data_IF_447009622549
#
_entry.id   IF_447009622549
#
_cell.length_a   1.000
_cell.length_b   1.000
_cell.length_c   1.000
_cell.angle_alpha   90.00
_cell.angle_beta   90.00
_cell.angle_gamma   90.00
#
_symmetry.space_group_name_H-M   'P 1'
#
loop_
_entity.id
_entity.type
_entity.pdbx_description
1 polymer ?
#
# COMPACT_ATOMS: atom_id res chain seq x y z
N UNK A 1 -13.52 -97.75 -14.29
CA UNK A 1 -14.63 -96.88 -14.51
C UNK A 1 -14.28 -95.61 -14.66
N UNK A 2 -14.83 -94.53 -15.55
CA UNK A 2 -15.48 -93.14 -15.21
C UNK A 2 -13.89 -92.57 -15.50
N UNK A 3 -13.93 -91.45 -16.77
CA UNK A 3 -13.58 -90.42 -16.49
C UNK A 3 -14.05 -89.06 -15.72
N UNK A 4 -14.11 -88.18 -15.37
CA UNK A 4 -13.67 -87.07 -16.75
C UNK A 4 -13.00 -85.97 -16.91
N UNK A 5 -12.68 -85.55 -18.33
CA UNK A 5 -12.39 -84.01 -18.87
C UNK A 5 -12.05 -82.73 -18.15
N UNK A 6 -11.12 -82.57 -18.76
CA UNK A 6 -10.48 -80.62 -18.49
C UNK A 6 -9.97 -80.04 -20.07
N UNK A 7 -10.64 -79.22 -20.43
CA UNK A 7 -10.02 -79.24 -21.87
C UNK A 7 -9.85 -77.45 -21.54
N UNK A 8 -8.71 -77.35 -22.06
CA UNK A 8 -8.36 -75.78 -22.50
C UNK A 8 -7.14 -76.05 -23.75
N UNK A 9 -7.93 -75.15 -24.94
CA UNK A 9 -8.41 -73.87 -25.70
C UNK A 9 -6.47 -73.33 -26.03
N UNK A 10 -6.76 -73.38 -27.54
CA UNK A 10 -5.37 -72.64 -28.27
C UNK A 10 -5.71 -71.00 -27.93
N UNK A 11 -4.45 -70.33 -28.13
CA UNK A 11 -4.61 -69.38 -28.10
C UNK A 11 -3.48 -69.04 -29.09
N UNK A 12 -3.88 -68.01 -30.09
CA UNK A 12 -3.54 -67.74 -31.14
C UNK A 12 -1.98 -66.53 -31.03
N UNK A 13 -1.23 -66.84 -32.47
CA UNK A 13 -0.01 -65.81 -32.93
C UNK A 13 -0.26 -64.56 -32.36
N UNK A 14 0.47 -63.73 -31.67
CA UNK A 14 0.28 -62.46 -31.62
C UNK A 14 0.66 -61.45 -32.63
N UNK A 15 -0.26 -60.60 -33.15
CA UNK A 15 -0.13 -59.57 -34.20
C UNK A 15 0.56 -58.06 -33.93
N UNK A 16 1.65 -58.08 -34.29
CA UNK A 16 2.25 -56.82 -33.54
C UNK A 16 2.21 -55.27 -34.54
N UNK A 17 1.60 -54.58 -33.72
CA UNK A 17 1.20 -53.48 -34.90
C UNK A 17 2.29 -53.12 -34.98
N UNK A 18 2.78 -52.22 -36.39
CA UNK A 18 3.45 -51.32 -37.21
C UNK A 18 3.40 -50.19 -36.67
N UNK A 19 4.82 -49.76 -35.67
CA UNK A 19 5.02 -48.38 -35.08
C UNK A 19 5.13 -47.16 -36.63
N UNK A 20 5.00 -46.52 -37.22
CA UNK A 20 5.69 -45.80 -38.39
C UNK A 20 6.22 -44.63 -37.66
N UNK A 21 7.31 -44.53 -37.64
CA UNK A 21 8.40 -43.53 -37.14
C UNK A 21 7.90 -41.86 -37.04
N UNK A 22 7.80 -41.31 -36.17
CA UNK A 22 7.62 -39.56 -35.80
C UNK A 22 8.13 -38.78 -36.84
N UNK A 23 8.94 -39.20 -37.89
CA UNK A 23 9.83 -38.50 -38.87
C UNK A 23 8.97 -38.50 -40.22
N UNK A 24 7.93 -38.92 -40.28
CA UNK A 24 6.84 -38.69 -41.20
C UNK A 24 5.91 -37.88 -41.42
N UNK A 25 5.93 -37.15 -39.96
CA UNK A 25 5.50 -35.82 -39.24
C UNK A 25 6.22 -34.65 -39.76
N UNK A 26 7.59 -35.02 -39.64
CA UNK A 26 8.38 -33.51 -40.01
C UNK A 26 8.70 -34.14 -41.57
N UNK A 27 8.16 -34.70 -42.13
CA UNK A 27 8.63 -34.25 -43.63
C UNK A 27 7.19 -34.04 -44.40
N UNK A 28 6.06 -33.50 -43.90
CA UNK A 28 4.75 -32.88 -44.40
C UNK A 28 5.49 -31.64 -45.01
N UNK A 29 4.84 -31.18 -46.44
CA UNK A 29 5.14 -30.56 -47.62
C UNK A 29 4.59 -29.27 -46.94
N UNK A 30 4.20 -28.68 -46.02
CA UNK A 30 3.61 -27.52 -45.21
C UNK A 30 5.24 -27.07 -45.07
N UNK A 31 5.89 -27.69 -44.29
CA UNK A 31 7.41 -27.32 -43.75
C UNK A 31 8.80 -27.19 -45.05
N UNK A 32 8.71 -27.20 -45.70
CA UNK A 32 9.35 -26.94 -47.06
C UNK A 32 8.81 -25.65 -47.45
N UNK A 33 8.01 -24.78 -47.31
CA UNK A 33 7.79 -23.54 -48.05
C UNK A 33 8.40 -22.30 -47.03
N UNK A 34 8.90 -21.63 -48.22
CA UNK A 34 10.40 -20.51 -47.39
C UNK A 34 8.92 -19.74 -46.84
N UNK A 35 7.90 -19.22 -47.42
CA UNK A 35 6.80 -18.30 -46.17
C UNK A 35 6.81 -19.13 -45.34
N UNK A 36 5.79 -19.88 -44.83
CA UNK A 36 5.37 -20.75 -43.77
C UNK A 36 7.08 -21.43 -42.77
N UNK A 37 7.82 -21.33 -43.33
CA UNK A 37 9.35 -21.31 -42.39
C UNK A 37 9.27 -20.27 -41.93
N UNK A 38 9.47 -18.77 -42.41
CA UNK A 38 9.57 -17.33 -41.76
C UNK A 38 8.66 -17.33 -41.08
N UNK A 39 7.05 -17.30 -41.46
CA UNK A 39 6.14 -17.11 -40.19
C UNK A 39 5.95 -18.08 -38.99
N UNK A 40 6.74 -19.49 -39.01
CA UNK A 40 6.79 -19.74 -38.13
C UNK A 40 8.18 -19.49 -37.45
N UNK A 41 9.15 -19.15 -38.09
CA UNK A 41 10.17 -18.49 -37.30
C UNK A 41 9.71 -16.99 -36.59
N UNK A 42 8.99 -16.16 -37.48
CA UNK A 42 8.75 -14.84 -36.95
C UNK A 42 7.69 -15.06 -35.36
N UNK A 43 6.61 -15.81 -35.62
CA UNK A 43 6.50 -16.45 -34.24
C UNK A 43 6.85 -16.80 -33.05
N UNK A 44 7.93 -17.57 -33.42
CA UNK A 44 8.85 -18.18 -32.40
C UNK A 44 9.59 -16.90 -31.96
N UNK A 45 9.73 -16.13 -32.66
CA UNK A 45 10.57 -14.86 -32.10
C UNK A 45 9.52 -13.99 -31.26
N UNK A 46 8.58 -13.63 -31.67
CA UNK A 46 7.32 -13.18 -31.46
C UNK A 46 6.88 -13.20 -30.01
N UNK A 47 7.22 -15.11 -29.89
CA UNK A 47 6.43 -15.45 -28.61
C UNK A 47 7.69 -15.45 -27.24
N UNK A 48 9.04 -15.32 -27.92
CA UNK A 48 10.05 -15.61 -27.04
C UNK A 48 10.50 -13.54 -26.40
N UNK A 49 10.20 -12.90 -27.29
CA UNK A 49 9.90 -11.48 -27.24
C UNK A 49 8.85 -11.25 -26.41
N UNK A 50 8.03 -11.85 -26.17
CA UNK A 50 6.45 -11.45 -25.62
C UNK A 50 6.64 -12.39 -24.37
N UNK A 51 7.38 -13.40 -24.15
CA UNK A 51 8.09 -14.03 -22.74
C UNK A 51 8.71 -13.16 -22.15
N UNK A 52 9.99 -12.75 -22.75
CA UNK A 52 10.65 -11.63 -22.58
C UNK A 52 10.12 -10.23 -21.68
N UNK A 53 9.35 -9.69 -22.39
CA UNK A 53 8.85 -8.46 -22.33
C UNK A 53 7.48 -8.73 -20.62
N UNK A 54 7.23 -9.72 -20.68
CA UNK A 54 6.05 -10.51 -19.29
C UNK A 54 6.61 -11.02 -18.38
N UNK A 55 8.07 -11.03 -18.53
CA UNK A 55 8.96 -11.51 -16.96
C UNK A 55 9.54 -10.59 -16.72
N UNK A 56 9.82 -9.26 -17.31
CA UNK A 56 10.43 -8.16 -17.09
C UNK A 56 9.70 -7.39 -15.76
N UNK A 57 8.39 -7.75 -15.68
CA UNK A 57 7.29 -7.24 -14.33
C UNK A 57 7.77 -7.79 -13.53
N UNK A 58 9.11 -8.80 -12.94
CA UNK A 58 9.46 -9.09 -11.53
C UNK A 58 9.97 -8.47 -10.75
N UNK A 59 9.13 -7.42 -10.21
CA UNK A 59 9.50 -5.81 -9.14
C UNK A 59 10.50 -7.35 -8.36
N UNK A 60 11.35 -6.51 -8.11
CA UNK A 60 12.67 -7.09 -7.36
C UNK A 60 12.31 -7.04 -5.37
N UNK A 61 11.09 -8.17 -5.40
CA UNK A 61 10.72 -8.56 -4.24
C UNK A 61 11.73 -8.53 -2.94
N UNK A 62 12.05 -7.98 -2.56
CA UNK A 62 13.30 -7.65 -0.94
C UNK A 62 13.16 -9.09 -0.44
N UNK A 63 14.20 -9.79 -0.47
CA UNK A 63 14.44 -10.82 0.32
C UNK A 63 14.04 -10.74 1.39
N UNK A 64 13.14 -10.71 2.66
CA UNK A 64 12.83 -10.30 3.95
C UNK A 64 11.35 -10.65 3.72
N UNK A 65 10.68 -10.36 5.38
CA UNK A 65 9.35 -10.18 5.78
C UNK A 65 8.95 -8.64 5.39
N UNK A 66 7.69 -9.02 4.65
CA UNK A 66 6.60 -7.23 4.09
C UNK A 66 6.72 -6.46 6.11
N UNK A 67 7.18 -5.66 5.53
CA UNK A 67 7.31 -4.67 7.41
C UNK A 67 5.97 -3.69 6.47
N UNK A 68 4.88 -4.06 7.58
CA UNK A 68 3.71 -2.81 7.73
C UNK A 68 3.74 -2.26 9.13
N UNK A 69 3.83 -0.49 9.29
CA UNK A 69 3.87 0.06 10.53
C UNK A 69 2.61 0.84 10.65
N UNK A 70 1.97 0.37 11.65
CA UNK A 70 0.81 0.71 12.38
C UNK A 70 1.14 2.35 13.11
N UNK A 71 0.34 3.53 12.71
CA UNK A 71 0.71 4.80 13.72
C UNK A 71 -0.35 5.32 13.46
N UNK A 72 -0.45 6.64 14.34
CA UNK A 72 -1.51 7.92 14.19
C UNK A 72 -2.12 7.86 15.78
N UNK A 73 -3.42 8.67 16.24
CA UNK A 73 -3.26 9.20 17.38
C UNK A 73 -3.83 8.11 18.19
N UNK A 74 -3.08 8.28 19.74
CA UNK A 74 -2.86 7.57 20.85
C UNK A 74 -4.17 6.62 20.70
N UNK A 75 -5.74 7.36 20.65
CA UNK A 75 -7.36 6.93 21.19
C UNK A 75 -7.30 5.99 19.60
N UNK A 76 -6.38 6.05 18.86
CA UNK A 76 -7.14 5.13 17.22
C UNK A 76 -7.43 3.60 17.25
N UNK A 77 -6.62 3.23 18.20
CA UNK A 77 -6.74 1.50 18.25
C UNK A 77 -6.15 0.84 17.57
N UNK A 78 -4.69 1.10 17.33
CA UNK A 78 -3.42 0.74 16.79
C UNK A 78 -3.39 -0.92 17.66
N UNK A 79 -3.33 -0.63 18.72
CA UNK A 79 -2.81 -1.94 19.46
C UNK A 79 -3.63 -2.99 19.75
N UNK A 80 -5.17 -2.28 19.68
CA UNK A 80 -6.23 -3.73 19.29
C UNK A 80 -6.29 -4.26 17.88
N UNK A 81 -5.96 -3.63 17.32
CA UNK A 81 -5.79 -3.86 15.36
C UNK A 81 -4.57 -4.70 15.62
N UNK A 82 -3.21 -4.77 16.15
CA UNK A 82 -1.97 -5.20 16.17
C UNK A 82 -2.69 -6.73 17.33
N UNK A 83 -2.97 -6.79 17.79
CA UNK A 83 -3.36 -7.70 18.79
C UNK A 83 -4.52 -8.75 18.65
N UNK A 84 -5.51 -8.30 17.36
CA UNK A 84 -6.31 -8.90 16.83
C UNK A 84 -5.91 -9.43 15.07
N UNK A 85 -4.71 -9.18 14.63
CA UNK A 85 -4.48 -9.71 13.93
C UNK A 85 -3.36 -10.45 13.90
N UNK A 86 -1.94 -10.46 15.02
CA UNK A 86 -1.78 -11.05 15.60
C UNK A 86 -2.35 -12.52 16.44
N UNK A 87 -3.01 -12.34 17.63
CA UNK A 87 -3.32 -13.13 18.37
C UNK A 87 -5.11 -14.04 17.89
N UNK A 88 -5.46 -13.26 17.04
CA UNK A 88 -7.27 -13.19 16.99
C UNK A 88 -8.15 -13.02 18.43
N UNK A 89 -7.60 -12.21 18.97
CA UNK A 89 -7.89 -11.57 20.24
C UNK A 89 -8.19 -10.41 20.44
N UNK A 90 -9.34 -9.91 21.02
CA UNK A 90 -9.61 -8.66 21.19
C UNK A 90 -9.87 -8.55 22.69
N UNK A 91 -8.78 -7.54 23.33
CA UNK A 91 -8.34 -7.22 25.02
C UNK A 91 -8.82 -5.69 24.85
N UNK A 92 -9.03 -4.90 25.74
CA UNK A 92 -9.08 -3.76 26.00
C UNK A 92 -7.14 -3.43 26.38
N UNK A 93 -7.40 -2.36 25.36
CA UNK A 93 -5.81 -2.41 25.59
C UNK A 93 -5.47 -0.77 26.14
N UNK A 94 -4.46 -0.28 27.15
CA UNK A 94 -4.24 0.88 27.19
C UNK A 94 -3.17 1.38 26.14
N UNK A 95 -2.92 2.56 26.62
CA UNK A 95 -1.39 3.40 25.42
C UNK A 95 -0.23 2.44 25.18
N UNK A 96 -0.01 2.36 25.04
CA UNK A 96 1.32 1.42 24.58
C UNK A 96 2.68 2.34 24.55
N UNK A 97 3.54 2.05 25.92
CA UNK A 97 4.96 3.04 26.44
C UNK A 97 5.89 2.73 24.98
N UNK A 98 5.79 1.42 24.66
CA UNK A 98 6.99 0.89 23.62
C UNK A 98 6.62 0.37 22.42
N UNK A 99 6.84 0.59 21.21
CA UNK A 99 6.82 -0.57 20.14
C UNK A 99 6.50 -1.78 20.07
N UNK A 100 5.72 -2.49 19.74
CA UNK A 100 5.07 -3.72 19.60
C UNK A 100 5.66 -4.24 18.04
N UNK A 101 6.28 -4.92 17.98
CA UNK A 101 7.04 -5.69 17.24
C UNK A 101 6.67 -7.44 17.09
N UNK A 102 5.93 -7.78 15.73
CA UNK A 102 5.76 -9.39 15.69
C UNK A 102 5.64 -9.71 14.13
N UNK A 103 6.38 -11.00 14.13
CA UNK A 103 6.10 -11.39 12.88
C UNK A 103 5.00 -12.21 12.58
N UNK A 104 4.44 -12.86 11.80
CA UNK A 104 4.06 -13.40 11.51
C UNK A 104 3.30 -14.13 10.08
N UNK A 105 2.61 -15.49 9.72
CA UNK A 105 2.18 -15.43 8.78
C UNK A 105 0.59 -15.05 8.41
N UNK A 106 0.44 -14.63 7.22
CA UNK A 106 -0.66 -13.65 6.98
C UNK A 106 -1.28 -14.77 5.96
N UNK A 107 -2.40 -15.52 5.95
CA UNK A 107 -3.20 -16.43 5.02
C UNK A 107 -3.52 -15.74 3.93
N UNK A 108 -3.84 -16.21 2.80
CA UNK A 108 -3.92 -15.51 1.40
C UNK A 108 -5.77 -15.13 1.71
N UNK A 109 -6.44 -14.09 1.51
CA UNK A 109 -7.88 -13.80 1.49
C UNK A 109 -8.73 -15.16 0.04
N UNK A 110 -7.77 -15.92 -0.55
CA UNK A 110 -8.51 -16.20 -1.98
C UNK A 110 -8.48 -17.95 -1.55
N UNK A 111 -8.37 -18.44 -0.58
CA UNK A 111 -8.36 -19.44 -0.09
C UNK A 111 -7.16 -20.87 -0.84
N UNK A 112 -6.62 -19.83 -1.80
CA UNK A 112 -5.30 -20.68 -2.32
C UNK A 112 -4.38 -21.33 -1.22
N UNK A 113 -4.31 -21.19 -0.27
CA UNK A 113 -3.46 -22.22 0.44
C UNK A 113 -2.25 -20.93 0.98
N UNK A 114 -1.78 -20.19 0.09
CA UNK A 114 -0.79 -19.15 -0.26
C UNK A 114 -0.92 -17.88 1.78
N UNK A 115 0.45 -17.96 1.67
CA UNK A 115 0.82 -17.46 2.93
C UNK A 115 2.08 -16.56 2.78
N UNK A 116 1.91 -15.75 3.42
CA UNK A 116 3.10 -14.53 3.40
C UNK A 116 3.58 -14.29 4.92
N UNK A 117 4.74 -13.78 4.80
CA UNK A 117 5.26 -13.85 6.43
C UNK A 117 5.28 -12.19 6.01
N UNK A 118 4.03 -11.80 7.01
CA UNK A 118 4.43 -9.92 7.66
C UNK A 118 4.95 -9.61 9.05
N UNK A 119 5.74 -8.28 8.91
CA UNK A 119 6.03 -7.70 10.17
C UNK A 119 5.52 -6.85 10.53
N UNK A 120 4.73 -7.21 11.27
CA UNK A 120 3.33 -5.55 12.13
C UNK A 120 4.66 -5.10 13.07
N UNK A 121 4.22 -4.04 13.14
CA UNK A 121 4.83 -3.19 13.99
C UNK A 121 3.90 -1.89 14.45
N UNK A 122 3.41 -2.06 15.41
CA UNK A 122 2.70 -0.83 16.36
C UNK A 122 3.80 0.09 17.26
N UNK A 123 3.67 1.36 16.53
CA UNK A 123 4.07 2.40 17.53
C UNK A 123 3.23 3.41 17.94
N UNK A 124 3.67 3.70 19.68
CA UNK A 124 3.17 4.48 20.41
C UNK A 124 2.70 5.58 19.92
N UNK A 125 1.09 6.25 19.58
CA UNK A 125 0.97 7.28 19.37
C UNK A 125 1.53 8.92 20.48
N UNK A 126 2.28 8.82 20.06
CA UNK A 126 3.67 10.23 21.02
C UNK A 126 3.46 11.37 19.95
N UNK A 127 3.68 12.45 20.64
CA UNK A 127 4.52 13.71 20.03
C UNK A 127 5.09 13.38 19.23
N UNK A 128 6.32 12.88 19.70
CA UNK A 128 8.06 12.24 19.13
C UNK A 128 7.40 11.15 17.81
N UNK A 129 6.45 10.93 17.44
CA UNK A 129 6.14 10.06 16.73
C UNK A 129 6.98 10.11 15.01
N UNK A 130 7.50 11.32 14.89
CA UNK A 130 8.70 11.54 13.71
C UNK A 130 9.91 11.28 13.99
N UNK A 131 10.58 10.73 15.08
CA UNK A 131 11.78 10.46 15.49
C UNK A 131 11.67 9.19 15.06
N UNK A 132 10.47 8.47 16.10
CA UNK A 132 10.59 6.84 15.95
C UNK A 132 9.96 6.33 14.72
N UNK A 133 9.23 6.89 13.73
CA UNK A 133 8.64 6.40 12.45
C UNK A 133 10.18 6.82 11.64
N UNK A 134 11.04 7.45 12.15
CA UNK A 134 12.54 7.74 10.95
C UNK A 134 13.30 6.11 11.46
N UNK A 135 13.10 5.61 12.92
CA UNK A 135 13.81 4.14 12.88
C UNK A 135 13.23 2.94 12.14
N UNK A 136 12.10 2.84 11.68
CA UNK A 136 11.48 2.11 11.28
C UNK A 136 10.68 1.34 9.83
N UNK A 137 10.74 3.52 9.53
CA UNK A 137 10.32 3.43 8.05
C UNK A 137 11.24 3.00 7.31
N UNK A 138 12.58 3.37 7.13
CA UNK A 138 13.60 2.64 6.17
C UNK A 138 13.45 0.85 5.59
N UNK A 139 12.31 0.06 6.80
CA UNK A 139 11.99 -0.93 6.45
C UNK A 139 10.67 -1.32 5.93
N UNK A 140 9.71 -0.55 6.47
CA UNK A 140 8.87 -0.18 6.21
C UNK A 140 8.07 -0.45 4.35
N UNK A 141 7.59 -1.48 4.15
CA UNK A 141 6.84 -1.76 3.00
C UNK A 141 5.46 -0.83 2.59
N UNK A 142 4.97 -0.81 3.44
CA UNK A 142 3.50 -0.35 3.94
C UNK A 142 3.17 0.29 5.61
N UNK A 143 2.56 1.47 5.29
CA UNK A 143 1.89 1.84 6.18
C UNK A 143 0.43 2.04 6.60
N UNK A 144 -0.17 1.60 7.88
CA UNK A 144 -1.08 2.24 8.29
C UNK A 144 -1.46 3.07 8.90
N UNK A 145 -1.78 4.29 9.11
CA UNK A 145 -2.60 5.48 9.74
C UNK A 145 -3.89 5.08 9.91
N UNK A 146 -3.82 4.62 11.66
CA UNK A 146 -5.49 4.47 12.13
C UNK A 146 -5.86 5.57 13.06
N UNK A 147 -7.17 6.07 12.36
CA UNK A 147 -7.90 6.89 13.41
C UNK A 147 -9.28 6.35 13.62
N UNK A 148 -9.75 7.21 15.11
CA UNK A 148 -10.99 6.54 15.62
C UNK A 148 -12.12 7.56 14.85
N UNK A 149 -13.19 6.88 13.75
CA UNK A 149 -13.75 7.59 13.37
C UNK A 149 -14.71 8.81 13.81
N UNK A 150 -15.44 8.63 15.18
CA UNK A 150 -15.75 8.90 16.27
C UNK A 150 -14.65 10.36 16.91
N UNK A 151 -13.80 10.08 17.23
CA UNK A 151 -12.98 11.02 17.79
C UNK A 151 -12.23 11.90 16.77
N UNK A 152 -12.05 11.48 15.28
CA UNK A 152 -12.14 12.31 13.95
C UNK A 152 -13.05 13.61 14.11
N UNK A 153 -14.21 13.74 14.30
CA UNK A 153 -15.12 14.38 13.87
C UNK A 153 -14.83 15.44 14.79
N UNK A 154 -14.51 15.51 16.14
CA UNK A 154 -13.73 16.34 17.34
C UNK A 154 -12.80 16.73 17.08
N UNK A 155 -11.81 16.39 16.71
CA UNK A 155 -10.45 16.61 16.86
C UNK A 155 -9.52 16.81 15.37
N UNK A 156 -10.37 16.47 13.77
CA UNK A 156 -9.88 16.93 13.07
C UNK A 156 -8.25 17.56 12.55
N UNK A 157 -8.46 18.36 13.02
CA UNK A 157 -6.98 19.42 13.08
C UNK A 157 -6.27 19.03 13.12
N UNK A 158 -5.65 18.02 14.24
CA UNK A 158 -5.08 17.53 15.10
C UNK A 158 -4.53 16.20 14.67
N UNK A 159 -5.73 15.54 14.22
CA UNK A 159 -5.30 14.82 13.87
C UNK A 159 -4.42 14.73 11.44
N UNK A 160 -5.26 16.11 11.60
CA UNK A 160 -4.54 16.65 10.10
C UNK A 160 -3.34 16.67 10.47
N UNK A 161 -3.03 17.32 11.89
CA UNK A 161 -1.50 17.95 11.58
C UNK A 161 -0.37 16.96 11.73
N UNK A 162 -0.88 16.02 12.01
CA UNK A 162 0.34 14.73 11.49
C UNK A 162 0.43 14.56 10.34
N UNK A 163 -0.52 14.12 9.79
CA UNK A 163 -0.06 13.60 8.42
C UNK A 163 0.73 14.39 7.41
N UNK A 164 0.84 15.83 6.98
CA UNK A 164 2.00 15.98 6.75
C UNK A 164 3.48 15.54 6.70
N UNK A 165 4.08 15.90 8.06
CA UNK A 165 5.23 15.50 7.74
C UNK A 165 5.39 13.75 8.13
N UNK A 166 4.66 12.85 8.14
CA UNK A 166 4.34 11.33 7.86
C UNK A 166 4.37 11.26 6.24
N UNK A 167 3.69 11.84 5.54
CA UNK A 167 3.45 12.21 3.95
C UNK A 167 5.07 12.40 3.51
N UNK A 168 5.80 13.75 3.92
CA UNK A 168 6.86 14.11 3.63
C UNK A 168 7.96 12.68 4.08
N UNK A 169 7.98 11.90 5.24
CA UNK A 169 9.08 11.12 5.36
C UNK A 169 8.93 9.82 4.55
N UNK A 170 7.30 9.62 4.19
CA UNK A 170 7.50 8.30 3.02
C UNK A 170 7.69 9.45 1.77
N UNK A 171 7.29 9.82 1.19
CA UNK A 171 7.53 10.30 -0.16
C UNK A 171 9.53 10.55 -0.10
N UNK A 172 9.95 11.06 0.59
CA UNK A 172 11.67 11.08 0.79
C UNK A 172 11.98 9.70 0.77
N UNK A 173 11.54 9.10 1.61
CA UNK A 173 12.17 7.36 1.46
C UNK A 173 11.90 6.21 -0.08
N UNK A 174 10.28 7.20 -0.83
CA UNK A 174 10.09 6.53 -1.95
C UNK A 174 11.13 6.64 -3.22
N UNK A 175 12.09 8.23 -3.03
CA UNK A 175 13.47 8.31 -3.70
C UNK A 175 14.36 7.49 -3.67
N UNK A 176 14.07 6.45 -2.24
CA UNK A 176 15.33 5.67 -2.15
C UNK A 176 14.70 3.66 -2.73
N UNK A 177 13.29 4.16 -3.14
CA UNK A 177 12.70 2.79 -3.65
C UNK A 177 12.20 2.23 -5.17
N UNK A 178 12.43 1.55 -5.64
CA UNK A 178 12.11 1.16 -7.16
C UNK A 178 10.51 1.33 -7.00
N UNK A 179 10.04 1.56 -6.47
CA UNK A 179 7.93 1.14 -6.22
C UNK A 179 7.60 2.59 -5.02
N UNK A 180 6.71 2.93 -5.12
CA UNK A 180 5.79 3.71 -4.81
C UNK A 180 5.49 2.87 -3.13
N UNK A 181 5.48 3.45 -2.14
CA UNK A 181 4.90 3.26 -1.14
C UNK A 181 3.67 3.35 -0.36
N UNK A 182 2.75 1.82 -0.49
CA UNK A 182 1.75 2.07 0.36
C UNK A 182 1.46 2.61 1.42
N UNK A 183 0.27 3.70 1.61
CA UNK A 183 0.03 4.30 2.78
C UNK A 183 -1.50 4.14 3.11
N UNK A 184 -2.66 3.26 3.73
CA UNK A 184 -3.32 3.11 3.85
C UNK A 184 -4.05 4.23 5.02
N UNK A 185 -5.23 5.27 5.33
CA UNK A 185 -5.61 5.42 5.83
C UNK A 185 -6.72 5.13 6.53
N UNK A 186 -6.86 4.44 7.82
CA UNK A 186 -8.11 3.45 8.07
C UNK A 186 -8.87 4.06 9.22
N UNK A 187 -10.34 4.14 8.88
CA UNK A 187 -11.28 4.72 9.50
C UNK A 187 -11.70 3.66 10.56
N UNK A 188 -11.18 3.54 12.22
CA UNK A 188 -11.30 2.36 12.81
C UNK A 188 -12.50 2.99 13.88
N UNK A 189 -12.95 1.83 14.38
CA UNK A 189 -13.77 2.25 15.40
C UNK A 189 -15.42 2.09 14.84
N UNK A 190 -15.51 1.54 13.00
CA UNK A 190 -16.89 1.61 12.54
C UNK A 190 -18.14 1.01 12.80
N UNK A 191 -17.46 0.16 13.42
CA UNK A 191 -18.96 -0.88 14.46
C UNK A 191 -19.67 -0.19 15.19
N UNK A 192 -18.51 1.12 16.02
CA UNK A 192 -19.49 2.27 16.83
C UNK A 192 -20.80 3.37 15.60
N UNK A 193 -20.38 3.08 15.03
CA UNK A 193 -21.20 4.37 13.75
C UNK A 193 -22.47 3.66 13.89
N UNK A 194 -23.28 2.37 13.81
CA UNK A 194 -24.00 1.58 14.11
C UNK A 194 -24.37 0.72 15.24
N UNK A 195 -25.64 0.59 15.52
CA UNK A 195 -25.86 -0.05 16.73
C UNK A 195 -26.57 -1.71 16.34
N UNK A 196 -25.13 -1.94 15.61
CA UNK A 196 -25.00 -3.67 15.39
C UNK A 196 -25.00 -4.44 16.73
N UNK A 197 -25.52 -5.01 16.93
CA UNK A 197 -24.85 -6.10 17.60
C UNK A 197 -24.38 -7.42 16.82
N UNK A 198 -24.12 -7.46 15.90
CA UNK A 198 -22.95 -8.50 14.90
C UNK A 198 -22.16 -7.56 13.87
N UNK A 199 -22.69 -8.26 12.84
CA UNK A 199 -21.36 -7.97 11.74
C UNK A 199 -21.96 -6.92 11.48
N UNK A 200 -20.58 -5.75 10.79
CA UNK A 200 -20.72 -4.44 10.65
C UNK A 200 -20.74 -4.23 9.24
N UNK A 201 -22.79 -3.23 8.90
CA UNK A 201 -23.02 -3.32 7.69
C UNK A 201 -21.58 -2.58 6.97
N UNK A 202 -22.02 -3.65 5.82
CA UNK A 202 -20.92 -2.29 4.72
C UNK A 202 -21.06 -1.16 4.35
N UNK A 203 -22.30 -0.96 4.35
CA UNK A 203 -22.53 0.46 4.22
C UNK A 203 -22.07 1.44 5.31
N UNK A 204 -21.94 1.05 6.89
CA UNK A 204 -21.30 1.87 7.73
C UNK A 204 -19.68 1.89 7.10
N UNK A 205 -19.39 0.56 6.89
CA UNK A 205 -17.93 1.12 6.57
C UNK A 205 -17.71 1.74 5.24
N UNK A 206 -18.49 1.78 4.44
CA UNK A 206 -18.22 2.59 3.60
C UNK A 206 -18.64 4.36 3.44
N UNK A 207 -19.55 4.37 4.45
CA UNK A 207 -19.37 5.79 5.33
C UNK A 207 -18.73 6.37 6.41
N UNK A 208 -17.80 5.56 6.92
CA UNK A 208 -16.75 5.71 7.42
C UNK A 208 -15.51 6.27 6.43
N UNK A 209 -15.63 5.14 5.42
CA UNK A 209 -14.02 5.42 4.63
C UNK A 209 -14.55 7.26 3.65
N UNK A 210 -15.86 7.23 3.67
CA UNK A 210 -15.80 8.55 2.71
C UNK A 210 -15.83 9.67 3.64
N UNK A 211 -16.20 9.19 5.05
CA UNK A 211 -15.98 10.80 6.31
C UNK A 211 -14.89 11.52 6.67
N UNK A 212 -13.77 9.97 6.42
CA UNK A 212 -12.14 10.11 6.96
C UNK A 212 -11.86 10.88 5.68
N UNK A 213 -12.05 10.01 4.71
CA UNK A 213 -11.62 11.33 3.31
C UNK A 213 -12.26 12.40 3.39
N UNK A 214 -13.50 12.84 3.07
CA UNK A 214 -14.15 13.98 3.22
C UNK A 214 -13.43 14.74 4.03
N UNK A 215 -13.27 14.39 5.31
CA UNK A 215 -12.61 15.52 6.66
C UNK A 215 -11.20 15.83 6.24
N UNK A 216 -10.70 14.94 6.09
CA UNK A 216 -9.26 14.98 6.36
C UNK A 216 -8.51 15.65 5.09
N UNK A 217 -9.54 15.49 3.85
CA UNK A 217 -8.74 16.44 2.73
C UNK A 217 -9.34 18.05 3.00
N UNK A 218 -10.41 18.17 3.59
CA UNK A 218 -11.04 19.47 4.14
C UNK A 218 -9.49 20.17 4.79
N UNK A 219 -9.11 19.42 6.41
CA UNK A 219 -8.03 20.36 6.56
C UNK A 219 -7.04 19.98 5.92
N UNK A 220 -6.43 19.14 5.07
CA UNK A 220 -5.22 19.65 4.22
C UNK A 220 -5.55 20.28 3.26
N UNK A 221 -6.81 20.83 2.52
CA UNK A 221 -6.62 22.18 2.00
C UNK A 221 -6.51 23.40 2.78
N UNK A 222 -6.79 23.34 4.13
CA UNK A 222 -6.61 24.05 5.23
C UNK A 222 -5.27 24.06 5.64
N UNK A 223 -4.42 23.05 5.72
CA UNK A 223 -3.30 23.14 5.94
C UNK A 223 -2.49 23.91 4.94
N UNK A 224 -2.74 23.45 3.14
CA UNK A 224 -1.81 23.78 2.25
C UNK A 224 -2.34 26.07 1.96
N UNK A 225 -3.38 25.88 2.61
CA UNK A 225 -3.57 27.38 2.25
C UNK A 225 -3.05 28.17 3.34
N UNK A 226 -3.05 27.37 4.55
CA UNK A 226 -2.63 28.02 5.68
C UNK A 226 -0.90 28.50 5.42
N UNK A 227 -0.19 27.02 4.78
CA UNK A 227 1.15 27.01 4.97
C UNK A 227 1.51 28.33 3.34
N UNK A 228 0.80 28.42 2.44
CA UNK A 228 0.89 29.05 1.22
C UNK A 228 0.85 30.32 1.68
N UNK A 229 -0.41 31.22 2.48
CA UNK A 229 0.20 32.18 3.75
C UNK A 229 1.46 32.81 4.00
N UNK A 230 1.71 31.76 5.20
CA UNK A 230 2.93 31.63 5.51
C UNK A 230 3.78 32.01 5.10
N UNK A 231 4.13 31.28 4.13
CA UNK A 231 5.24 31.45 3.12
C UNK A 231 5.65 32.70 2.17
N UNK A 232 4.39 33.60 2.54
CA UNK A 232 4.19 34.71 1.86
C UNK A 232 4.49 35.87 3.78
N UNK A 233 6.33 35.57 3.75
CA UNK A 233 6.18 36.04 5.07
C UNK A 233 5.41 37.00 6.55
N UNK A 234 5.21 36.54 7.46
CA UNK A 234 4.89 37.55 8.21
C UNK A 234 5.63 38.81 8.18
N UNK A 235 5.31 39.74 7.41
CA UNK A 235 5.21 41.64 7.47
C UNK A 235 3.78 41.74 8.45
N UNK A 236 3.93 42.05 9.31
CA UNK A 236 2.77 42.74 10.15
C UNK A 236 3.05 44.56 9.11
N UNK A 237 2.06 44.30 8.26
CA UNK A 237 2.09 45.88 7.60
C UNK A 237 0.58 46.75 8.73
N UNK A 238 1.49 47.41 9.66
CA UNK A 238 1.07 48.28 10.05
C UNK A 238 1.61 49.77 9.35
N UNK A 239 0.22 50.20 8.85
CA UNK A 239 -0.07 51.32 7.99
C UNK A 239 0.89 51.89 7.31
N UNK A 240 0.35 51.87 5.88
CA UNK A 240 -0.10 52.95 5.32
C UNK A 240 1.49 53.74 4.49
N UNK A 241 2.00 53.17 3.01
CA UNK A 241 2.13 54.38 1.94
C UNK A 241 1.60 53.35 0.74
N UNK A 242 0.95 54.50 -0.54
CA UNK A 242 0.49 54.46 -1.70
C UNK A 242 1.45 54.63 -2.11
N UNK A 243 1.34 53.87 -3.71
CA UNK A 243 1.52 53.87 -5.38
C UNK A 243 3.41 53.67 -5.47
N UNK A 244 3.92 53.12 -6.52
CA UNK A 244 5.16 53.08 -7.44
C UNK A 244 5.26 51.84 -8.08
N UNK A 245 4.93 51.91 -9.28
CA UNK A 245 4.84 51.03 -10.48
C UNK A 245 6.30 50.34 -10.27
N UNK A 246 6.54 48.94 -11.19
CA UNK A 246 7.50 48.20 -11.52
C UNK A 246 9.21 48.51 -11.77
N UNK A 247 9.64 47.46 -11.80
CA UNK A 247 10.84 47.14 -12.58
C UNK A 247 11.57 45.55 -11.93
N UNK A 248 11.26 44.55 -12.83
CA UNK A 248 12.41 44.21 -13.57
C UNK A 248 13.67 43.80 -12.82
N UNK A 249 14.02 41.96 -12.76
CA UNK A 249 15.03 41.29 -12.45
C UNK A 249 15.69 41.20 -11.17
N UNK A 250 15.42 39.84 -11.46
CA UNK A 250 15.92 39.05 -10.07
C UNK A 250 16.62 37.39 -11.22
N UNK A 251 16.34 36.68 -12.00
CA UNK A 251 16.17 36.00 -12.98
C UNK A 251 17.70 36.34 -13.72
N UNK A 252 18.04 37.44 -13.83
CA UNK A 252 19.69 37.91 -14.31
C UNK A 252 20.42 37.85 -13.63
N UNK A 253 20.67 37.93 -12.28
CA UNK A 253 21.65 37.85 -11.15
C UNK A 253 22.16 36.55 -10.83
N UNK A 254 21.18 34.96 -11.08
CA UNK A 254 21.93 33.79 -11.27
C UNK A 254 22.78 33.37 -11.65
N UNK A 255 23.06 33.52 -12.97
CA UNK A 255 24.24 33.02 -14.02
C UNK A 255 25.19 33.60 -14.21
N UNK A 256 25.60 34.73 -13.19
CA UNK A 256 26.94 35.48 -13.38
C UNK A 256 27.65 36.25 -12.50
N UNK A 257 29.12 35.58 -12.09
CA UNK A 257 30.38 36.47 -11.51
C UNK A 257 30.13 36.22 -9.71
N UNK A 258 30.94 35.31 -9.47
CA UNK A 258 31.35 35.10 -7.95
C UNK A 258 32.33 36.05 -7.36
N UNK A 259 32.47 35.80 -6.31
CA UNK A 259 33.55 36.02 -4.91
C UNK A 259 32.77 35.52 -4.11
N UNK A 260 33.59 34.97 -2.98
CA UNK A 260 33.73 34.10 -1.89
C UNK A 260 32.97 35.26 -1.05
N UNK A 261 31.90 34.32 0.16
CA UNK A 261 31.60 34.50 1.48
C UNK A 261 30.83 33.73 2.06
N UNK A 262 31.26 33.29 3.17
CA UNK A 262 31.07 32.52 3.96
C UNK A 262 29.94 32.55 4.61
N UNK A 263 28.45 31.72 4.65
CA UNK A 263 27.63 32.38 4.99
C UNK A 263 26.20 31.50 5.84
N UNK A 264 26.22 30.86 6.15
CA UNK A 264 25.16 29.84 7.46
C UNK A 264 24.25 29.36 6.12
N UNK A 265 24.07 28.27 6.06
CA UNK A 265 23.47 27.05 5.68
C UNK A 265 21.94 27.26 6.78
N UNK A 266 21.06 28.31 6.19
CA UNK A 266 19.99 27.78 6.76
C UNK A 266 18.97 26.75 5.98
N UNK A 267 18.50 25.39 6.06
CA UNK A 267 18.06 24.51 5.30
C UNK A 267 16.81 25.32 4.51
N UNK A 268 16.53 25.38 3.19
CA UNK A 268 15.12 25.70 2.29
C UNK A 268 14.27 25.19 2.41
N UNK A 269 14.00 24.08 3.33
CA UNK A 269 13.23 22.23 3.56
C UNK A 269 11.68 22.87 3.92
N UNK A 270 11.32 24.48 3.85
CA UNK A 270 9.75 24.73 3.32
C UNK A 270 10.04 24.93 2.14
N UNK A 271 10.81 24.84 0.88
CA UNK A 271 10.05 25.25 0.02
C UNK A 271 10.17 24.18 -1.00
N UNK A 272 10.87 22.76 -0.50
CA UNK A 272 10.72 21.19 -0.98
C UNK A 272 9.69 20.74 -0.34
N UNK A 273 9.34 20.65 0.87
CA UNK A 273 7.95 20.13 1.50
C UNK A 273 7.00 20.82 0.88
N UNK A 274 6.91 21.94 0.31
CA UNK A 274 5.39 22.37 -0.33
C UNK A 274 4.95 21.59 -1.40
N UNK A 275 6.41 21.22 -2.12
CA UNK A 275 6.08 20.44 -3.89
C UNK A 275 6.18 19.24 -3.22
N UNK A 276 4.94 18.82 -2.32
CA UNK A 276 5.41 17.14 -1.71
C UNK A 276 3.75 16.34 -1.96
N UNK A 277 3.67 17.83 -1.50
CA UNK A 277 1.30 17.51 -1.99
C UNK A 277 0.87 18.38 -2.96
N UNK A 278 1.71 18.17 -3.71
CA UNK A 278 1.28 19.15 -5.11
C UNK A 278 1.16 20.50 -5.14
N UNK A 279 1.07 20.93 -5.87
CA UNK A 279 1.28 22.29 -6.53
C UNK A 279 0.20 23.25 -6.51
N UNK A 280 0.20 24.20 -6.89
CA UNK A 280 -0.90 25.64 -6.65
C UNK A 280 -2.45 24.42 -6.84
N UNK A 281 -3.38 24.75 -6.04
CA UNK A 281 -4.37 24.52 -6.38
C UNK A 281 -5.14 23.80 -4.47
N UNK A 282 -6.30 23.39 -5.08
CA UNK A 282 -6.78 22.44 -3.86
C UNK A 282 -5.94 20.88 -3.21
N UNK A 283 -5.52 20.74 -2.23
CA UNK A 283 -5.26 18.99 -2.11
C UNK A 283 -5.65 18.34 -2.80
N UNK A 284 -5.15 16.82 -3.43
CA UNK A 284 -5.31 16.31 -3.68
C UNK A 284 -4.68 14.74 -3.06
N UNK A 285 -4.89 13.97 -2.86
CA UNK A 285 -4.42 12.65 -2.25
C UNK A 285 -3.33 11.71 -3.80
N UNK A 286 -3.97 11.98 -4.75
CA UNK A 286 -2.80 11.68 -5.93
C UNK A 286 -1.86 12.36 -6.18
N UNK A 287 -1.80 13.59 -5.54
CA UNK A 287 -0.11 14.44 -5.91
C UNK A 287 0.19 14.57 -4.22
N UNK A 288 0.33 13.35 -4.07
CA UNK A 288 1.88 12.88 -3.15
C UNK A 288 2.51 12.10 -3.92
N UNK A 289 3.47 12.57 -4.46
CA UNK A 289 4.51 11.98 -5.15
C UNK A 289 5.19 10.88 -4.40
N UNK A 290 4.97 9.85 -4.81
CA UNK A 290 5.98 8.80 -4.07
C UNK A 290 5.31 7.56 -3.36
N UNK A 291 4.28 8.17 -3.08
CA UNK A 291 3.24 7.46 -2.00
C UNK A 291 1.81 6.96 -2.55
N UNK A 292 1.46 5.66 -2.17
CA UNK A 292 -0.30 5.18 -3.09
C UNK A 292 -0.73 5.48 -1.76
N UNK A 293 -1.36 6.54 -1.83
CA UNK A 293 -2.84 6.84 -1.16
C UNK A 293 -4.25 5.95 -1.04
N UNK A 294 -4.72 5.12 0.03
CA UNK A 294 -5.46 4.21 -0.01
C UNK A 294 -6.63 4.54 1.49
N UNK A 295 -7.92 4.54 1.28
CA UNK A 295 -8.44 4.71 2.49
C UNK A 295 -9.20 3.27 2.61
N UNK A 296 -9.87 2.96 4.07
CA UNK A 296 -10.48 1.69 4.13
C UNK A 296 -10.95 1.76 6.06
N UNK A 297 -11.84 1.24 5.80
CA UNK A 297 -12.54 0.98 7.68
C UNK A 297 -12.54 -0.44 7.99
N UNK A 298 -12.88 -0.09 9.01
CA UNK A 298 -12.67 -1.63 10.00
C UNK A 298 -13.60 -1.17 10.89
N UNK A 299 -13.69 -2.10 12.01
CA UNK A 299 -14.45 -2.44 13.29
C UNK A 299 -14.25 -3.70 14.07
N UNK A 300 -14.35 -3.87 15.20
CA UNK A 300 -13.76 -5.43 15.92
C UNK A 300 -14.93 -5.58 16.42
N UNK A 301 -15.90 -4.98 16.54
CA UNK A 301 -17.48 -5.25 17.79
C UNK A 301 -17.26 -5.16 18.88
N UNK A 302 -18.33 -5.82 19.50
CA UNK A 302 -18.15 -5.56 21.17
C UNK A 302 -16.87 -6.37 21.79
N UNK A 303 -16.55 -5.75 22.99
CA UNK A 303 -15.35 -6.85 23.35
C UNK A 303 -16.06 -8.06 23.97
N UNK A 304 -15.77 -8.81 24.12
CA UNK A 304 -15.68 -10.31 24.24
C UNK A 304 -16.61 -11.61 23.44
N UNK A 305 -17.43 -11.01 22.25
CA UNK A 305 -17.78 -11.70 21.40
C UNK A 305 -16.38 -12.56 20.47
N UNK A 306 -16.16 -13.61 21.14
CA UNK A 306 -15.26 -15.02 20.08
C UNK A 306 -16.76 -15.31 18.85
N UNK A 307 -16.08 -14.53 17.61
CA UNK A 307 -16.32 -15.41 16.44
C UNK A 307 -16.31 -16.76 16.75
N UNK A 308 -17.63 -17.77 16.67
CA UNK A 308 -17.46 -18.63 16.43
C UNK A 308 -17.53 -19.63 14.70
N UNK A 309 -17.83 -18.61 14.05
CA UNK A 309 -17.62 -18.62 12.70
C UNK A 309 -16.50 -18.84 11.56
N UNK A 310 -15.69 -19.93 11.30
CA UNK A 310 -14.74 -19.99 10.74
C UNK A 310 -14.85 -19.16 9.11
N UNK A 311 -15.68 -18.45 8.82
CA UNK A 311 -15.52 -17.17 8.03
C UNK A 311 -14.93 -16.27 8.60
N UNK A 312 -14.32 -15.91 7.93
CA UNK A 312 -12.82 -14.21 8.70
C UNK A 312 -13.54 -13.31 7.93
N UNK A 313 -15.04 -12.92 8.44
CA UNK A 313 -15.36 -11.13 8.16
C UNK A 313 -16.00 -10.57 9.39
N UNK A 314 -15.60 -9.68 9.41
CA UNK A 314 -16.20 -8.95 10.22
C UNK A 314 -15.81 -7.16 10.77
N UNK A 315 -14.94 -6.73 10.11
CA UNK A 315 -14.26 -5.86 9.97
C UNK A 315 -12.64 -5.46 9.53
N UNK A 316 -12.00 -6.34 9.77
CA UNK A 316 -10.38 -6.65 9.45
C UNK A 316 -9.96 -6.54 8.44
N UNK A 317 -11.26 -6.69 7.33
CA UNK A 317 -10.66 -7.67 5.85
C UNK A 317 -10.26 -6.57 5.24
N UNK A 318 -10.45 -5.41 4.95
CA UNK A 318 -10.08 -4.39 4.21
C UNK A 318 -8.81 -3.93 5.04
N UNK A 319 -8.26 -4.07 5.91
CA UNK A 319 -7.07 -4.22 6.65
C UNK A 319 -6.08 -5.24 5.87
N UNK A 320 -6.62 -6.13 6.32
CA UNK A 320 -6.05 -7.94 5.69
C UNK A 320 -5.48 -7.79 4.14
N UNK A 321 -6.34 -7.41 3.37
CA UNK A 321 -6.58 -7.37 1.51
C UNK A 321 -5.36 -6.45 1.37
N UNK A 322 -5.43 -5.13 2.34
CA UNK A 322 -4.68 -4.20 2.02
C UNK A 322 -3.02 -4.63 2.16
N UNK A 323 -2.74 -5.31 3.66
CA UNK A 323 -1.92 -6.01 4.04
C UNK A 323 -0.86 -7.21 2.83
N UNK A 324 -2.40 -7.29 2.68
CA UNK A 324 -2.10 -8.86 1.53
C UNK A 324 -1.28 -8.50 0.38
N UNK A 325 -2.12 -7.21 -0.33
CA UNK A 325 -1.90 -6.44 -1.89
C UNK A 325 -0.15 -6.04 -1.69
N UNK A 326 0.32 -5.27 -0.14
CA UNK A 326 1.56 -5.15 -0.28
C UNK A 326 3.01 -5.83 -0.65
#
# INVERSE_FOLDING_TARGET
MSGPQGKVVSTDTATTPEVEPISSLLAHPLLQDPKFVAAAGGLVVLLIFLSLFRTSKKTSRRSGPTTVLLIGPSDGGKTSIFTKLVHNTHIQTHTSIQPSITTFPLNSPFDDGQSKLIKLVDLPGHPRLKDELKKYVREASAVVFVVDIQALVRNSAAVAEDLPPILTTLSNLSLTHSEPIKFLILAHKSDLLTRSTGEIPESSLFTARDRVKSILTREMDRLKATRTKSGAGGKIESMGKVAGTSSSGFFARLFGAGSGGVGVEGEDEGEDESLIWGGKGGFSWDDVEGVEVSFGASGLGPVGLKEETEAGGNGLDEVRNFIWEV
#
